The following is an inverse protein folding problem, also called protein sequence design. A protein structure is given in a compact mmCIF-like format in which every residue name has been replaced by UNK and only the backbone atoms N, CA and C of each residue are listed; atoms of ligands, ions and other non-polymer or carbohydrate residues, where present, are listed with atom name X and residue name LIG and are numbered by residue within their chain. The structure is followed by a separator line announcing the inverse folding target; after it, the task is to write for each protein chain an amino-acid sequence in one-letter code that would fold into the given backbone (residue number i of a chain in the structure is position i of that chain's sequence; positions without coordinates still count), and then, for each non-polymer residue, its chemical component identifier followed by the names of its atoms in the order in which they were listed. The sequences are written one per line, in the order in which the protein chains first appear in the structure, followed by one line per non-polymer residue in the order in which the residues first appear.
data_IF_793571890489
#
_entry.id   IF_793571890489
#
_cell.length_a   1.000
_cell.length_b   1.000
_cell.length_c   1.000
_cell.angle_alpha   90.00
_cell.angle_beta   90.00
_cell.angle_gamma   90.00
#
_symmetry.space_group_name_H-M   'P 1'
#
loop_
_entity.id
_entity.type
_entity.pdbx_description
1 polymer ?
#
# COMPACT_ATOMS: atom_id res chain seq x y z
N UNK A 1 6.51 6.25 -7.46
CA UNK A 1 6.04 7.22 -6.00
C UNK A 1 6.91 7.07 -5.08
N UNK A 2 8.00 6.05 -4.73
CA UNK A 2 8.97 5.95 -4.10
C UNK A 2 10.05 7.14 -3.82
N UNK A 3 10.22 7.76 -5.17
CA UNK A 3 11.18 8.60 -5.46
C UNK A 3 10.57 10.45 -5.16
N UNK A 4 9.24 10.17 -5.17
CA UNK A 4 8.60 11.35 -4.83
C UNK A 4 8.88 11.68 -3.25
N UNK A 5 8.71 10.43 -2.71
CA UNK A 5 8.20 10.14 -1.07
C UNK A 5 9.69 10.33 -1.11
N UNK A 6 11.07 9.75 -1.42
CA UNK A 6 12.54 9.83 -0.74
C UNK A 6 12.83 11.65 -0.89
N UNK A 7 12.05 12.05 -1.53
CA UNK A 7 12.48 13.69 -2.32
C UNK A 7 11.78 14.41 -1.20
N UNK A 8 10.50 14.44 -1.07
CA UNK A 8 9.87 14.83 -0.20
C UNK A 8 10.05 14.54 1.39
N UNK A 9 10.44 13.95 1.97
CA UNK A 9 10.88 13.41 3.28
C UNK A 9 12.30 14.25 3.20
N UNK A 10 13.51 14.19 2.34
CA UNK A 10 14.34 15.12 2.49
C UNK A 10 14.28 15.90 2.63
N UNK A 11 13.71 16.82 1.70
CA UNK A 11 13.48 18.30 1.86
C UNK A 11 12.91 18.28 2.77
N UNK A 12 11.65 17.97 3.61
CA UNK A 12 11.46 17.99 5.19
C UNK A 12 12.34 18.01 6.12
N UNK A 13 13.43 17.43 6.17
CA UNK A 13 14.16 16.61 6.62
C UNK A 13 15.64 17.96 6.45
N UNK A 14 15.64 18.59 5.75
CA UNK A 14 16.88 19.67 5.18
C UNK A 14 16.40 21.21 5.48
N UNK A 15 14.84 21.30 5.53
CA UNK A 15 14.67 22.31 5.76
C UNK A 15 14.85 22.37 7.67
N UNK A 16 13.85 21.40 8.29
CA UNK A 16 14.46 21.67 9.62
C UNK A 16 16.06 21.36 10.50
N UNK A 17 16.79 21.31 9.56
CA UNK A 17 18.69 21.43 9.72
C UNK A 17 18.87 22.64 9.06
N UNK A 18 18.03 23.37 8.54
CA UNK A 18 18.59 24.79 8.14
C UNK A 18 19.23 24.82 6.60
N UNK A 19 19.14 23.76 6.04
CA UNK A 19 19.06 23.50 4.78
C UNK A 19 18.81 23.88 3.75
N UNK A 20 18.34 25.48 3.56
CA UNK A 20 17.20 25.75 2.62
C UNK A 20 16.95 25.84 0.94
N UNK A 21 17.80 26.03 0.97
CA UNK A 21 18.53 25.89 -0.44
C UNK A 21 18.09 24.66 -1.27
N UNK A 22 18.79 23.79 -0.33
CA UNK A 22 18.42 22.35 -0.57
C UNK A 22 17.20 21.82 -0.39
N UNK A 23 16.39 22.39 0.62
CA UNK A 23 14.99 21.49 0.64
C UNK A 23 13.61 22.14 -0.58
N UNK A 24 14.33 23.48 -1.17
CA UNK A 24 13.31 24.28 -1.87
C UNK A 24 13.97 23.30 -3.09
N UNK A 25 14.74 22.72 -3.38
CA UNK A 25 15.54 22.55 -4.66
C UNK A 25 14.79 21.02 -4.60
N UNK A 26 14.75 20.07 -3.43
CA UNK A 26 14.43 18.87 -3.63
C UNK A 26 12.86 18.81 -3.29
N UNK A 27 12.17 19.79 -2.26
CA UNK A 27 11.04 19.74 -2.56
C UNK A 27 10.40 20.22 -4.20
N UNK A 28 10.69 21.09 -5.26
CA UNK A 28 10.15 21.45 -6.52
C UNK A 28 10.75 19.83 -7.32
N UNK A 29 11.66 19.37 -6.95
CA UNK A 29 11.55 18.24 -7.90
C UNK A 29 10.65 17.04 -7.65
N UNK A 30 10.46 16.95 -5.61
CA UNK A 30 9.04 16.20 -5.79
C UNK A 30 7.72 16.69 -6.40
N UNK A 31 7.68 17.55 -6.03
CA UNK A 31 6.29 18.33 -6.57
C UNK A 31 6.10 17.81 -8.52
N UNK A 32 7.29 18.18 -9.08
CA UNK A 32 7.60 17.64 -10.36
C UNK A 32 7.16 16.53 -10.81
N UNK A 33 7.51 15.41 -10.07
CA UNK A 33 7.44 13.95 -10.11
C UNK A 33 6.26 13.94 -9.64
N UNK A 34 5.57 14.13 -8.55
CA UNK A 34 4.32 13.52 -7.93
C UNK A 34 2.89 14.06 -9.16
N UNK A 35 3.39 15.38 -9.69
CA UNK A 35 2.36 15.81 -11.12
C UNK A 35 2.55 14.95 -12.15
N UNK A 36 3.60 14.68 -12.68
CA UNK A 36 3.93 14.03 -13.80
C UNK A 36 3.19 12.12 -13.60
N UNK A 37 3.77 11.58 -12.18
CA UNK A 37 3.44 10.29 -11.68
C UNK A 37 1.41 10.28 -12.02
N UNK A 38 1.35 10.67 -10.95
CA UNK A 38 -0.50 10.97 -11.01
C UNK A 38 -1.07 11.00 -12.26
N UNK A 39 -0.55 11.94 -13.41
CA UNK A 39 -1.05 12.05 -14.50
C UNK A 39 -1.13 10.89 -15.69
N UNK A 40 0.41 10.27 -15.14
CA UNK A 40 0.90 8.97 -16.30
C UNK A 40 0.61 7.77 -15.94
N UNK A 41 -0.06 7.56 -14.57
CA UNK A 41 -0.75 6.78 -14.21
C UNK A 41 -2.12 6.15 -13.88
N UNK A 42 -2.83 7.53 -14.23
CA UNK A 42 -4.23 7.14 -14.14
C UNK A 42 -4.79 6.84 -15.04
N UNK A 43 -4.96 5.60 -15.39
CA UNK A 43 -5.80 4.67 -16.27
C UNK A 43 -7.24 5.68 -16.52
N UNK A 44 -7.62 6.15 -17.30
CA UNK A 44 -8.81 6.61 -17.24
C UNK A 44 -10.07 5.44 -18.14
N UNK A 45 -9.75 4.46 -18.56
CA UNK A 45 -10.59 3.22 -19.10
C UNK A 45 -10.76 2.69 -17.90
N UNK A 46 -9.94 2.57 -16.87
CA UNK A 46 -10.29 1.83 -15.38
C UNK A 46 -10.48 2.30 -14.47
N UNK A 47 -10.50 3.98 -14.86
CA UNK A 47 -10.85 4.78 -13.49
C UNK A 47 -9.96 4.76 -12.21
N UNK A 48 -9.12 4.69 -12.34
CA UNK A 48 -7.88 3.64 -11.13
C UNK A 48 -6.30 3.65 -11.43
N UNK A 49 -5.68 4.25 -10.59
CA UNK A 49 -3.94 4.14 -10.89
C UNK A 49 -3.61 2.78 -11.18
N UNK A 50 -3.28 2.65 -11.92
CA UNK A 50 -3.22 1.22 -12.79
C UNK A 50 -1.13 1.13 -11.92
N UNK A 51 -0.68 -0.26 -12.45
CA UNK A 51 0.94 -0.66 -12.09
C UNK A 51 2.07 0.02 -12.80
N UNK A 52 1.66 0.48 -13.74
CA UNK A 52 2.44 1.24 -14.31
C UNK A 52 1.60 2.28 -15.35
N UNK A 53 2.20 3.21 -16.09
CA UNK A 53 1.80 3.80 -17.24
C UNK A 53 1.54 2.71 -18.94
N UNK A 54 0.61 3.19 -19.02
CA UNK A 54 0.47 2.47 -20.52
C UNK A 54 -0.36 1.12 -20.37
N UNK A 55 -0.49 0.57 -18.93
CA UNK A 55 -1.30 -0.32 -19.13
C UNK A 55 -2.51 -0.59 -18.16
N UNK A 56 -2.68 -1.46 -18.47
CA UNK A 56 -4.61 -1.73 -18.03
C UNK A 56 -4.66 -2.46 -16.30
N UNK A 57 -3.58 -3.03 -16.08
CA UNK A 57 -3.38 -3.92 -14.97
C UNK A 57 -2.92 -3.32 -13.71
N UNK A 58 -3.49 -4.14 -12.84
CA UNK A 58 -3.90 -4.02 -11.51
C UNK A 58 -2.31 -3.98 -11.11
N UNK A 59 -1.92 -3.40 -9.33
CA UNK A 59 -1.03 -3.94 -8.78
C UNK A 59 -1.05 -2.86 -7.46
N UNK A 60 -1.33 -4.08 -6.35
CA UNK A 60 -1.68 -4.01 -5.04
C UNK A 60 -0.83 -2.77 -3.86
N UNK A 61 0.36 -2.79 -4.85
CA UNK A 61 1.10 -1.34 -4.14
C UNK A 61 0.59 0.00 -4.42
N UNK A 62 -0.63 -0.29 -5.20
CA UNK A 62 -0.58 1.33 -5.44
C UNK A 62 -1.69 1.78 -4.45
N UNK A 63 -2.41 0.86 -3.33
CA UNK A 63 -2.57 1.23 -1.69
C UNK A 63 -2.05 1.58 -1.21
N UNK A 64 -0.49 2.00 -1.38
CA UNK A 64 0.21 2.60 -0.06
C UNK A 64 0.30 4.36 -0.55
N UNK A 65 -0.40 4.35 -1.76
CA UNK A 65 -0.13 6.05 -2.30
C UNK A 65 -0.82 7.01 -1.01
N UNK A 66 -1.81 6.82 0.04
CA UNK A 66 -2.15 7.64 0.70
C UNK A 66 -1.22 8.01 2.20
N UNK A 67 -0.55 6.18 2.11
CA UNK A 67 0.61 6.40 3.43
C UNK A 67 1.73 7.05 2.67
N UNK A 68 1.85 6.98 1.72
CA UNK A 68 3.07 7.99 0.89
C UNK A 68 2.76 9.12 0.99
N UNK A 69 1.67 10.03 1.22
CA UNK A 69 1.30 11.52 1.22
C UNK A 69 0.93 11.61 -0.27
N UNK A 70 1.25 10.85 -1.31
CA UNK A 70 1.23 11.16 -2.65
C UNK A 70 -0.35 11.76 -2.93
N UNK A 71 -1.16 11.12 -2.73
CA UNK A 71 -3.25 11.00 -2.68
C UNK A 71 -3.86 11.15 -1.38
N UNK A 72 -4.15 12.32 -1.69
CA UNK A 72 -5.30 12.24 0.08
C UNK A 72 -5.89 10.94 0.56
N UNK A 73 -6.68 10.45 1.26
CA UNK A 73 -7.20 9.11 1.72
C UNK A 73 -8.68 9.62 1.08
N UNK A 74 -9.53 10.47 0.74
CA UNK A 74 -10.84 10.53 0.29
C UNK A 74 -10.83 10.99 -1.26
N UNK A 75 -9.55 11.44 -1.97
CA UNK A 75 -9.58 11.38 -3.15
C UNK A 75 -10.12 10.40 -4.11
N UNK A 76 -11.20 10.90 -4.93
CA UNK A 76 -12.20 10.42 -5.69
C UNK A 76 -11.03 8.88 -6.65
N UNK A 77 -10.15 9.33 -7.22
CA UNK A 77 -9.52 8.67 -7.79
C UNK A 77 -8.64 7.43 -6.80
N UNK A 78 -8.43 8.20 -5.60
CA UNK A 78 -7.81 6.67 -4.58
C UNK A 78 -9.35 5.73 -4.33
N UNK A 79 -10.33 6.71 -4.56
CA UNK A 79 -11.62 5.50 -3.68
C UNK A 79 -11.85 4.69 -4.85
N UNK A 80 -11.69 5.01 -6.11
CA UNK A 80 -12.34 3.98 -7.12
C UNK A 80 -10.70 2.90 -7.40
N UNK A 81 -9.74 3.63 -7.42
CA UNK A 81 -8.61 2.68 -7.07
C UNK A 81 -8.82 1.57 -6.53
N UNK A 82 -8.96 1.60 -4.91
CA UNK A 82 -9.38 0.82 -3.81
C UNK A 82 -10.52 -0.28 -4.45
N UNK A 83 -11.60 -0.09 -5.08
CA UNK A 83 -12.90 -0.55 -5.56
C UNK A 83 -12.35 -1.37 -6.94
N UNK A 84 -11.43 -1.05 -7.66
CA UNK A 84 -10.59 -1.90 -9.06
C UNK A 84 -9.69 -2.91 -8.05
N UNK A 85 -8.68 -2.57 -7.38
CA UNK A 85 -7.69 -3.49 -6.59
C UNK A 85 -8.96 -5.01 -5.97
N UNK A 86 -10.18 -4.38 -5.34
CA UNK A 86 -11.33 -5.37 -4.92
C UNK A 86 -11.21 -6.40 -5.62
N UNK A 87 -12.00 -5.68 -6.66
CA UNK A 87 -12.73 -6.47 -8.01
C UNK A 87 -11.22 -7.33 -8.51
N UNK A 88 -10.29 -6.89 -8.84
CA UNK A 88 -9.70 -7.67 -9.47
C UNK A 88 -8.53 -8.61 -8.75
N UNK A 89 -7.87 -8.00 -8.01
CA UNK A 89 -6.98 -8.53 -7.16
C UNK A 89 -7.40 -9.47 -5.96
N UNK A 90 -8.59 -9.41 -5.46
CA UNK A 90 -9.30 -9.71 -4.19
C UNK A 90 -9.87 -11.38 -4.30
N UNK A 91 -9.44 -12.61 -3.99
CA UNK A 91 -9.75 -13.80 -3.51
C UNK A 91 -10.50 -14.23 -2.45
N UNK A 92 -11.66 -14.11 -2.03
CA UNK A 92 -12.03 -14.33 -0.93
C UNK A 92 -11.41 -13.28 0.15
N UNK A 93 -11.14 -13.93 0.83
CA UNK A 93 -9.95 -13.62 1.74
C UNK A 93 -8.52 -12.62 1.48
N UNK A 94 -8.23 -13.05 0.36
CA UNK A 94 -6.96 -13.44 -0.61
C UNK A 94 -6.39 -12.11 -0.87
N UNK A 95 -5.41 -11.72 -0.67
CA UNK A 95 -5.19 -10.20 -1.61
C UNK A 95 -4.05 -10.33 -2.86
N UNK A 96 -4.04 -10.57 -3.99
CA UNK A 96 -3.15 -11.07 -4.67
C UNK A 96 -2.46 -10.15 -5.22
N UNK A 97 -0.59 -9.37 -5.10
CA UNK A 97 -0.08 -8.78 -5.66
C UNK A 97 -0.33 -8.52 -7.18
N UNK A 98 -0.53 -9.02 -7.68
CA UNK A 98 -0.64 -8.60 -9.47
C UNK A 98 -1.46 -10.05 -9.86
N UNK A 99 -2.32 -9.78 -11.00
CA UNK A 99 -3.36 -11.22 -11.42
C UNK A 99 -2.74 -11.14 -13.24
N UNK A 100 -1.45 -10.48 -13.74
CA UNK A 100 -1.19 -10.39 -15.00
C UNK A 100 0.01 -11.64 -15.01
N UNK A 101 0.23 -12.58 -16.07
CA UNK A 101 1.12 -13.51 -16.22
C UNK A 101 2.38 -12.43 -16.49
N UNK A 102 3.70 -13.06 -16.08
CA UNK A 102 4.70 -12.93 -16.05
C UNK A 102 5.56 -14.69 -16.15
N UNK A 103 6.83 -14.07 -16.14
CA UNK A 103 8.28 -14.33 -16.52
C UNK A 103 7.77 -16.15 -16.24
N UNK A 104 7.58 -16.18 -14.93
CA UNK A 104 6.46 -17.56 -14.04
C UNK A 104 5.57 -17.61 -14.33
N UNK A 105 4.63 -17.33 -15.02
CA UNK A 105 3.37 -17.43 -14.57
C UNK A 105 2.22 -16.54 -14.54
N UNK A 106 1.06 -16.99 -14.18
CA UNK A 106 -0.23 -16.66 -13.15
C UNK A 106 0.49 -16.66 -11.72
N UNK A 107 0.58 -15.78 -10.96
CA UNK A 107 1.07 -15.53 -9.70
C UNK A 107 -0.62 -16.85 -8.99
N UNK A 108 0.29 -17.63 -8.34
CA UNK A 108 -0.40 -19.24 -7.53
C UNK A 108 -1.00 -18.87 -6.27
N UNK A 109 0.26 -17.90 -5.34
CA UNK A 109 0.22 -17.58 -4.35
C UNK A 109 -0.05 -16.42 -3.48
N UNK A 110 -0.76 -15.99 -2.26
CA UNK A 110 -1.17 -14.62 -2.35
C UNK A 110 0.51 -13.93 -1.25
N UNK A 111 0.73 -12.90 -1.60
CA UNK A 111 1.94 -12.22 -1.14
C UNK A 111 1.50 -11.71 -0.05
N UNK A 112 1.17 -11.82 1.39
CA UNK A 112 0.69 -11.42 2.29
C UNK A 112 1.12 -10.11 2.60
N UNK A 113 1.54 -9.45 2.41
CA UNK A 113 1.64 -7.82 2.50
C UNK A 113 0.67 -6.99 2.39
N UNK A 114 -0.01 -7.47 1.21
CA UNK A 114 -0.79 -7.10 0.26
C UNK A 114 -2.25 -7.10 0.98
N UNK A 115 -2.30 -7.74 1.77
CA UNK A 115 -3.78 -8.03 2.80
C UNK A 115 -3.47 -7.01 3.64
N UNK A 116 -2.17 -6.68 3.47
CA UNK A 116 -2.26 -5.35 5.16
C UNK A 116 -2.21 -4.61 4.71
N UNK A 117 -1.65 -4.08 3.40
CA UNK A 117 -1.98 -2.69 2.47
C UNK A 117 -3.27 -2.74 2.33
N UNK A 118 -4.52 -3.62 1.71
CA UNK A 118 -5.67 -3.51 1.64
C UNK A 118 -6.15 -3.30 2.94
N UNK A 119 -5.95 -3.75 4.14
CA UNK A 119 -6.89 -3.44 5.45
C UNK A 119 -6.23 -1.94 5.58
N UNK A 120 -5.28 -1.16 5.59
CA UNK A 120 -5.10 0.07 5.79
C UNK A 120 -5.39 0.64 4.74
N UNK A 121 -5.82 0.61 3.82
CA UNK A 121 -6.28 1.17 2.95
C UNK A 121 -7.90 1.49 3.23
N UNK A 122 -8.56 0.14 3.45
CA UNK A 122 -9.62 -0.11 4.31
C UNK A 122 -10.01 1.46 5.56
N UNK A 123 -8.69 1.11 6.27
CA UNK A 123 -8.93 1.67 7.11
C UNK A 123 -9.26 3.43 7.45
N UNK A 124 -8.06 3.99 6.40
CA UNK A 124 -8.10 5.48 5.79
C UNK A 124 -9.71 5.75 5.17
N UNK A 125 -10.26 5.24 4.76
CA UNK A 125 -11.54 5.28 3.73
C UNK A 125 -12.62 5.35 4.89
N UNK A 126 -12.41 4.41 5.93
CA UNK A 126 -13.57 4.76 7.23
C UNK A 126 -14.21 3.97 7.10
N UNK A 127 -13.73 2.29 6.24
CA UNK A 127 -14.20 1.10 6.33
C UNK A 127 -13.33 0.29 7.71
N UNK A 128 -13.39 0.81 8.95
CA UNK A 128 -12.97 -0.11 9.43
C UNK A 128 -13.38 -1.56 10.11
N UNK A 129 -14.55 -1.74 9.96
CA UNK A 129 -15.40 -2.96 10.32
C UNK A 129 -14.50 -3.77 9.62
N UNK A 130 -14.61 -3.43 8.21
CA UNK A 130 -14.47 -4.59 6.90
C UNK A 130 -13.06 -4.90 7.68
N UNK A 131 -11.94 -3.88 7.67
CA UNK A 131 -10.21 -3.64 7.91
C UNK A 131 -10.72 -4.64 9.55
N UNK A 132 -11.16 -4.64 10.09
CA UNK A 132 -11.24 -5.39 11.56
C UNK A 132 -11.26 -6.64 10.96
N UNK A 133 -12.09 -6.88 10.59
CA UNK A 133 -12.34 -8.22 10.09
C UNK A 133 -11.27 -8.98 8.93
N UNK A 134 -11.09 -8.32 8.33
CA UNK A 134 -9.59 -8.99 7.31
C UNK A 134 -8.55 -8.80 8.36
N UNK A 135 -8.34 -8.20 9.30
CA UNK A 135 -7.34 -8.35 10.17
C UNK A 135 -7.17 -9.04 11.03
N UNK A 136 -8.40 -9.79 11.48
CA UNK A 136 -8.77 -10.70 12.47
C UNK A 136 -7.66 -12.12 11.47
N UNK A 137 -8.58 -12.11 10.36
CA UNK A 137 -8.33 -13.55 9.65
C UNK A 137 -6.92 -13.65 9.12
N UNK A 138 -6.21 -12.62 8.91
CA UNK A 138 -5.01 -12.30 8.59
C UNK A 138 -4.26 -12.81 9.62
N UNK A 139 -4.32 -12.19 11.26
CA UNK A 139 -3.77 -13.02 12.39
C UNK A 139 -4.18 -14.68 12.60
N UNK A 140 -5.27 -14.83 12.30
CA UNK A 140 -5.70 -16.51 12.02
C UNK A 140 -4.33 -17.45 11.12
N UNK A 141 -3.81 -16.45 10.48
CA UNK A 141 -2.85 -17.29 9.31
C UNK A 141 -1.43 -18.14 10.24
N UNK A 142 -1.40 -17.01 11.35
CA UNK A 142 -0.16 -16.58 12.11
C UNK A 142 0.37 -18.42 12.84
N UNK A 143 1.27 -19.37 12.56
CA UNK A 143 1.88 -20.53 13.50
C UNK A 143 1.55 -20.27 14.57
N UNK A 144 1.99 -21.30 15.33
CA UNK A 144 1.76 -21.46 16.97
C UNK A 144 2.36 -20.53 17.79
N UNK A 145 3.82 -19.73 17.25
CA UNK A 145 4.71 -18.56 17.82
C UNK A 145 4.50 -17.26 16.95
N UNK A 146 2.76 -17.42 16.58
CA UNK A 146 2.55 -15.86 16.22
C UNK A 146 3.53 -15.50 15.24
N UNK A 147 3.99 -16.20 14.00
CA UNK A 147 4.95 -15.88 12.82
C UNK A 147 4.45 -16.04 11.45
N UNK A 148 4.13 -15.27 10.57
CA UNK A 148 4.34 -15.21 9.41
C UNK A 148 5.16 -15.52 7.88
N UNK A 149 4.72 -16.16 7.49
CA UNK A 149 5.63 -16.40 5.94
C UNK A 149 5.42 -15.46 5.08
N UNK A 150 5.95 -15.14 3.74
CA UNK A 150 5.89 -14.30 2.60
C UNK A 150 4.42 -14.48 2.04
N UNK A 151 4.24 -15.83 1.72
CA UNK A 151 2.99 -15.67 1.14
C UNK A 151 2.22 -16.97 1.47
N UNK A 152 1.09 -17.49 1.35
CA UNK A 152 0.06 -17.88 1.20
C UNK A 152 -0.56 -18.81 -0.06
N UNK A 153 -0.60 -19.90 0.24
CA UNK A 153 -1.21 -20.58 -0.87
C UNK A 153 -2.81 -20.76 -0.75
N UNK A 154 -3.54 -19.84 -1.50
CA UNK A 154 -5.07 -19.89 -0.95
C UNK A 154 -6.07 -21.19 -1.03
N UNK A 155 -5.60 -21.53 -1.56
CA UNK A 155 -6.76 -23.05 -1.81
C UNK A 155 -5.92 -23.84 -0.34
N UNK A 156 -4.76 -24.61 -0.25
CA UNK A 156 -4.14 -24.96 0.79
C UNK A 156 -3.99 -24.12 2.12
N UNK A 157 -3.83 -22.87 2.32
CA UNK A 157 -3.46 -22.25 3.35
C UNK A 157 -1.85 -22.66 3.67
N UNK A 158 -1.25 -23.56 3.16
CA UNK A 158 0.58 -24.09 2.92
C UNK A 158 1.13 -22.06 2.48
N UNK A 159 1.83 -22.32 4.25
CA UNK A 159 2.99 -21.23 4.23
C UNK A 159 3.93 -21.56 3.21
N UNK A 160 4.45 -20.15 2.40
CA UNK A 160 5.60 -20.30 0.99
C UNK A 160 6.45 -19.20 1.11
N UNK A 161 7.86 -18.81 0.29
CA UNK A 161 8.63 -18.04 0.35
C UNK A 161 9.43 -18.00 1.90
N UNK A 162 9.68 -16.92 2.18
CA UNK A 162 10.65 -16.90 3.28
C UNK A 162 10.60 -17.19 4.47
N UNK A 163 10.79 -17.49 5.33
CA UNK A 163 9.95 -17.53 7.11
C UNK A 163 11.10 -17.58 7.88
N UNK A 164 10.53 -16.89 8.97
CA UNK A 164 9.33 -15.53 9.23
C UNK A 164 10.19 -14.34 7.90
N UNK A 165 8.57 -14.01 7.90
CA UNK A 165 9.06 -12.71 6.53
C UNK A 165 9.12 -11.43 7.65
N UNK A 166 9.66 -10.41 7.43
CA UNK A 166 9.71 -9.18 8.14
C UNK A 166 8.71 -8.47 7.35
N UNK A 167 8.40 -7.84 5.87
CA UNK A 167 7.21 -7.32 5.51
C UNK A 167 6.08 -7.99 6.18
N UNK A 168 5.42 -9.47 6.27
CA UNK A 168 4.20 -9.68 6.78
C UNK A 168 4.36 -9.54 8.32
N UNK A 169 5.09 -9.66 8.96
CA UNK A 169 5.46 -8.96 10.36
C UNK A 169 5.01 -7.39 10.25
N UNK A 170 5.87 -6.95 9.69
CA UNK A 170 5.82 -5.25 9.99
C UNK A 170 4.17 -5.13 9.21
N UNK A 171 3.23 -5.80 8.64
CA UNK A 171 2.06 -5.57 8.38
C UNK A 171 1.50 -5.61 9.64
N UNK A 172 1.67 -6.76 10.53
CA UNK A 172 0.57 -7.03 11.25
C UNK A 172 0.61 -5.63 12.30
N UNK A 173 2.27 -5.63 12.88
CA UNK A 173 2.41 -3.98 13.85
C UNK A 173 1.43 -2.90 13.06
N UNK A 174 1.86 -2.68 11.78
CA UNK A 174 1.03 -1.47 11.26
C UNK A 174 -0.45 -1.42 11.09
N UNK A 175 -0.92 -2.02 10.82
CA UNK A 175 -1.81 -2.68 10.64
C UNK A 175 -3.30 -2.05 11.67
N UNK A 176 -2.04 -3.08 13.05
CA UNK A 176 -2.54 -3.39 14.73
C UNK A 176 -2.50 -1.57 15.29
N UNK A 177 -1.84 -0.77 14.64
CA UNK A 177 -1.45 0.34 15.01
C UNK A 177 -2.44 1.39 14.58
N UNK A 178 -2.73 0.92 13.13
CA UNK A 178 -3.87 1.60 12.33
C UNK A 178 -5.24 1.72 12.87
N UNK A 179 -5.69 0.57 13.59
CA UNK A 179 -7.29 0.32 13.86
C UNK A 179 -7.15 0.85 15.01
N UNK A 180 -6.04 0.54 16.24
CA UNK A 180 -6.12 1.23 16.94
C UNK A 180 -6.34 2.59 17.45
N UNK A 181 -5.76 3.77 16.43
CA UNK A 181 -5.65 5.41 16.66
C UNK A 181 -6.41 5.71 15.40
N UNK A 182 -6.47 7.09 15.53
CA UNK A 182 -7.47 7.77 14.35
C UNK A 182 -6.52 8.38 13.35
N UNK A 183 -6.67 8.09 12.00
CA UNK A 183 -5.70 8.45 10.55
C UNK A 183 -4.90 9.91 10.92
N UNK A 184 -5.46 10.77 11.36
CA UNK A 184 -4.26 11.80 11.83
C UNK A 184 -3.23 11.72 12.49
N UNK A 185 -3.78 10.76 13.61
CA UNK A 185 -2.71 10.64 14.87
C UNK A 185 -1.46 9.59 14.46
N UNK A 186 -0.96 10.17 13.08
CA UNK A 186 0.51 9.64 12.05
C UNK A 186 1.27 10.13 12.55
N UNK A 187 2.43 9.65 13.43
CA UNK A 187 4.03 10.28 13.77
C UNK A 187 4.15 10.53 12.67
N UNK A 188 4.46 10.38 11.37
CA UNK A 188 4.88 11.02 9.96
C UNK A 188 4.59 12.39 9.70
N UNK A 189 2.79 12.31 10.08
CA UNK A 189 2.74 13.66 9.69
C UNK A 189 3.32 14.51 10.36
N UNK A 190 4.11 15.58 10.11
CA UNK A 190 4.28 16.69 11.25
C UNK A 190 2.86 17.16 11.54
N UNK A 191 3.01 17.88 13.06
CA UNK A 191 1.68 18.77 13.46
C UNK A 191 1.88 19.70 12.67
N UNK A 192 1.18 20.25 11.99
CA UNK A 192 1.20 21.98 11.50
C UNK A 192 1.05 22.97 12.64
#
# INVERSE_FOLDING_TARGET
AMCWAGLSRTAAIAARLGFRDRAAHWQNLAETIGVELLRRVWNEKRQAFAAAEGVDDMDASVLLLPDLGLVEPHDPRFVSTVAAIEKDLVRGHHVMRYAAEDDFGLPETEFLVCRFWLIDALCVLGRKDEARERFEDALALRNSYGLLAEDIHPQTGALWGNFPQTYSMAGVVLSAMRLSRSWEDRYWRASS
#
